data_IF_071598648140
#
_entry.id   IF_071598648140
#
_cell.length_a   1.000
_cell.length_b   1.000
_cell.length_c   1.000
_cell.angle_alpha   90.00
_cell.angle_beta   90.00
_cell.angle_gamma   90.00
#
_symmetry.space_group_name_H-M   'P 1'
#
loop_
_entity.id
_entity.type
_entity.pdbx_description
1 polymer ?
#
# COMPACT_ATOMS: atom_id res chain seq x y z
N UNK A 1 0.07 -5.91 -12.51
CA UNK A 1 1.37 -6.36 -11.80
C UNK A 1 1.96 -7.39 -11.47
N UNK A 2 1.28 -7.54 -9.79
CA UNK A 2 1.82 -8.90 -9.39
C UNK A 2 0.76 -10.29 -9.24
N UNK A 3 0.27 -10.23 -11.11
CA UNK A 3 -0.25 -11.60 -11.28
C UNK A 3 1.01 -12.95 -11.17
N UNK A 4 1.95 -12.39 -11.37
CA UNK A 4 2.54 -13.68 -11.62
C UNK A 4 3.52 -14.16 -9.62
N UNK A 5 3.49 -13.25 -9.15
CA UNK A 5 3.79 -13.64 -7.99
C UNK A 5 2.75 -13.71 -6.82
N UNK A 6 1.40 -13.68 -6.78
CA UNK A 6 0.29 -13.21 -6.05
C UNK A 6 0.17 -15.14 -5.11
N UNK A 7 0.05 -15.83 -6.28
CA UNK A 7 0.01 -17.43 -6.23
C UNK A 7 1.11 -17.68 -4.99
N UNK A 8 2.03 -17.43 -5.25
CA UNK A 8 3.25 -17.93 -4.94
C UNK A 8 2.96 -17.40 -2.93
N UNK A 9 2.94 -15.74 -2.48
CA UNK A 9 2.86 -15.39 -1.57
C UNK A 9 1.71 -15.67 -0.68
N UNK A 10 0.42 -16.00 -1.59
CA UNK A 10 -0.78 -15.86 -0.65
C UNK A 10 -0.73 -17.27 -0.52
N UNK A 11 0.39 -18.42 -0.91
CA UNK A 11 0.32 -19.85 0.30
C UNK A 11 0.66 -19.59 1.49
N UNK A 12 1.45 -18.82 1.83
CA UNK A 12 1.87 -18.70 3.16
C UNK A 12 1.07 -17.21 4.13
N UNK A 13 0.60 -16.22 3.52
CA UNK A 13 0.15 -14.91 3.63
C UNK A 13 -1.00 -14.43 3.07
N UNK A 14 -1.86 -14.10 3.53
CA UNK A 14 -2.90 -13.02 2.84
C UNK A 14 -2.62 -11.99 1.83
N UNK A 15 -2.90 -12.10 0.81
CA UNK A 15 -1.68 -10.80 0.12
C UNK A 15 -2.90 -9.96 -0.15
N UNK A 16 -2.79 -8.95 -0.58
CA UNK A 16 -3.32 -7.61 -1.06
C UNK A 16 -2.22 -7.06 -1.96
N UNK A 17 -3.23 -7.29 -3.17
CA UNK A 17 -2.58 -6.13 -5.00
C UNK A 17 -3.47 -4.76 -4.43
N UNK A 18 -3.06 -3.87 -3.93
CA UNK A 18 -3.87 -2.74 -4.03
C UNK A 18 -3.74 -1.86 -5.16
N UNK A 19 -4.65 -1.41 -5.94
CA UNK A 19 -4.83 -0.40 -7.08
C UNK A 19 -3.82 1.14 -6.29
N UNK A 20 -2.81 1.90 -6.57
CA UNK A 20 -2.46 3.21 -5.87
C UNK A 20 -3.57 4.32 -5.87
N UNK A 21 -4.48 4.79 -5.17
CA UNK A 21 -4.98 5.90 -4.87
C UNK A 21 -4.64 7.06 -5.89
N UNK A 22 -5.36 7.57 -6.94
CA UNK A 22 -4.45 8.48 -8.52
C UNK A 22 -3.71 8.22 -9.16
N UNK A 23 -3.26 6.75 -9.50
CA UNK A 23 -2.62 6.17 -10.58
C UNK A 23 -3.80 4.99 -11.22
N UNK A 24 -3.12 4.88 -12.40
CA UNK A 24 -3.53 3.78 -13.24
C UNK A 24 -3.87 2.40 -12.79
N UNK A 25 -5.60 2.27 -12.44
CA UNK A 25 -5.98 0.96 -11.61
C UNK A 25 -7.34 0.85 -11.70
N UNK A 26 -7.95 0.58 -10.74
CA UNK A 26 -9.23 0.44 -10.52
C UNK A 26 -9.77 1.46 -9.11
N UNK A 27 -8.87 2.22 -8.54
CA UNK A 27 -9.06 2.83 -7.54
C UNK A 27 -9.15 3.95 -7.67
N UNK A 28 -10.91 4.56 -7.44
CA UNK A 28 -11.58 6.04 -7.65
C UNK A 28 -11.55 6.97 -6.50
N UNK A 29 -10.92 8.29 -7.45
CA UNK A 29 -11.51 9.20 -6.60
C UNK A 29 -12.48 9.48 -6.91
N UNK A 30 -13.28 9.94 -5.32
CA UNK A 30 -14.43 10.98 -5.10
C UNK A 30 -14.17 12.04 -5.97
N UNK A 31 -13.27 13.32 -5.73
CA UNK A 31 -12.77 14.23 -5.58
C UNK A 31 -11.44 14.17 -6.74
N UNK A 32 -11.29 14.54 -7.83
CA UNK A 32 -9.86 14.87 -8.58
C UNK A 32 -9.26 15.62 -7.78
N UNK A 33 -9.31 16.63 -7.45
CA UNK A 33 -8.56 17.45 -6.79
C UNK A 33 -7.94 16.85 -5.48
N UNK A 34 -8.75 16.10 -4.71
CA UNK A 34 -8.31 15.65 -3.23
C UNK A 34 -7.24 14.03 -3.29
N UNK A 35 -6.53 14.09 -3.74
CA UNK A 35 -5.36 12.84 -3.61
C UNK A 35 -4.22 13.58 -2.89
N UNK A 36 -3.21 12.15 -2.62
CA UNK A 36 -2.31 11.99 -2.01
C UNK A 36 -1.41 12.84 -2.66
N UNK A 37 -0.46 14.23 -1.98
CA UNK A 37 0.42 15.29 -3.16
C UNK A 37 1.85 14.53 -2.01
N UNK A 38 2.01 13.97 -1.29
CA UNK A 38 3.34 13.87 -0.87
C UNK A 38 3.19 12.62 0.00
N UNK A 39 4.99 12.18 0.71
CA UNK A 39 4.87 10.68 0.77
C UNK A 39 3.85 10.51 2.29
N UNK A 40 3.84 11.43 3.15
CA UNK A 40 2.78 11.22 4.59
C UNK A 40 1.63 11.03 3.99
N UNK A 41 1.02 12.11 3.37
CA UNK A 41 -0.20 12.23 2.71
C UNK A 41 -0.52 10.31 1.95
N UNK A 42 0.42 9.80 1.45
CA UNK A 42 0.39 8.29 1.09
C UNK A 42 0.38 7.17 2.07
N UNK A 43 1.11 7.59 2.95
CA UNK A 43 1.60 6.80 4.25
C UNK A 43 -0.34 6.88 4.76
N UNK A 44 -0.84 7.87 5.39
CA UNK A 44 -2.11 7.99 5.76
C UNK A 44 -3.20 7.24 4.72
N UNK A 45 -3.08 7.82 3.87
CA UNK A 45 -4.36 6.87 3.00
C UNK A 45 -4.08 5.42 2.84
N UNK A 46 -3.02 4.79 2.88
CA UNK A 46 -2.87 3.22 3.05
C UNK A 46 -2.96 2.98 4.95
N UNK A 47 -2.93 3.92 5.79
CA UNK A 47 -3.56 3.19 6.79
C UNK A 47 -4.90 3.48 7.20
N UNK A 48 -5.64 4.32 6.28
CA UNK A 48 -7.36 4.04 6.29
C UNK A 48 -7.30 2.68 5.54
N UNK A 49 -6.26 2.27 4.44
CA UNK A 49 -7.18 1.21 3.56
C UNK A 49 -6.89 0.20 4.58
N UNK A 50 -5.61 0.35 5.36
CA UNK A 50 -5.43 -1.04 6.61
C UNK A 50 -6.78 -1.36 7.73
N UNK A 51 -7.37 0.13 8.08
CA UNK A 51 -7.94 0.12 8.74
C UNK A 51 -9.74 -0.51 8.49
N UNK A 52 -9.52 -0.42 7.52
CA UNK A 52 -10.92 -0.91 6.76
C UNK A 52 -11.02 -2.21 6.07
N UNK A 53 -9.45 -2.87 5.97
CA UNK A 53 -9.33 -4.17 5.90
C UNK A 53 -8.57 -4.70 7.21
N UNK A 54 -8.83 -4.69 8.45
CA UNK A 54 -8.56 -4.52 9.83
C UNK A 54 -7.21 -5.39 9.77
N UNK A 55 -6.41 -4.23 9.03
CA UNK A 55 -4.99 -4.76 9.13
C UNK A 55 -3.94 -3.94 10.30
N UNK A 56 -3.55 -4.79 11.35
CA UNK A 56 -3.04 -3.79 12.41
C UNK A 56 -1.20 -3.97 11.41
N UNK A 57 -0.89 -4.93 11.46
CA UNK A 57 0.70 -4.71 10.86
C UNK A 57 0.65 -5.27 9.89
N UNK A 58 1.50 -5.22 8.62
CA UNK A 58 1.51 -6.26 7.47
C UNK A 58 3.43 -6.04 7.12
N UNK A 59 3.52 -7.21 6.18
CA UNK A 59 4.90 -6.97 5.50
C UNK A 59 4.23 -5.96 4.30
N UNK A 60 4.93 -5.26 3.50
CA UNK A 60 4.78 -4.17 2.65
C UNK A 60 5.79 -4.74 1.38
N UNK A 61 5.26 -4.23 -0.19
CA UNK A 61 6.34 -4.76 -1.23
C UNK A 61 5.75 -3.70 -1.71
N UNK A 62 6.56 -3.06 -2.51
CA UNK A 62 6.70 -1.84 -3.49
C UNK A 62 7.88 -1.67 -4.33
N UNK A 63 6.88 -2.14 -5.95
CA UNK A 63 8.17 -1.72 -7.54
C UNK A 63 7.43 -0.11 -7.87
N UNK A 64 8.65 0.40 -8.15
CA UNK A 64 9.36 1.90 -8.41
C UNK A 64 8.55 2.79 -7.38
N UNK A 65 7.18 3.16 -8.20
CA UNK A 65 6.63 4.34 -7.58
C UNK A 65 5.69 3.87 -6.12
N UNK A 66 5.59 2.48 -6.42
CA UNK A 66 5.22 1.85 -5.08
C UNK A 66 5.95 1.38 -4.14
N UNK A 67 7.23 1.56 -4.38
CA UNK A 67 8.45 1.63 -3.36
C UNK A 67 8.39 2.61 -2.64
N UNK A 68 9.03 3.89 -3.28
CA UNK A 68 8.89 4.80 -2.57
C UNK A 68 7.22 5.44 -1.68
N UNK A 69 6.46 4.90 -2.05
CA UNK A 69 4.86 4.39 -1.07
C UNK A 69 5.35 4.14 0.04
N UNK A 70 6.64 2.58 -0.21
CA UNK A 70 6.03 2.13 1.14
C UNK A 70 7.21 2.12 1.94
N UNK A 71 8.01 3.08 1.58
CA UNK A 71 9.29 3.54 2.26
C UNK A 71 8.79 4.79 3.15
N UNK A 72 7.61 5.37 2.55
CA UNK A 72 6.84 6.43 3.62
C UNK A 72 6.38 6.12 4.03
N UNK A 73 5.54 4.73 4.41
CA UNK A 73 4.75 4.26 5.03
C UNK A 73 5.59 3.70 6.62
N UNK A 74 6.80 3.41 5.85
CA UNK A 74 7.71 2.81 7.03
C UNK A 74 8.55 3.92 7.90
N UNK A 75 8.54 5.20 7.04
CA UNK A 75 8.82 6.56 7.56
C UNK A 75 7.52 6.94 8.67
N UNK A 76 6.63 7.25 8.52
CA UNK A 76 5.56 8.30 9.03
C UNK A 76 4.37 7.29 9.47
N UNK A 77 4.69 5.82 9.72
CA UNK A 77 3.51 4.87 10.11
C UNK A 77 4.09 3.42 10.45
N UNK A 78 5.40 3.25 10.77
CA UNK A 78 6.34 2.45 11.46
C UNK A 78 5.21 1.31 12.10
N UNK A 79 4.82 1.88 12.84
CA UNK A 79 3.88 0.80 13.46
C UNK A 79 2.89 0.04 12.81
N UNK A 80 3.16 0.22 11.49
CA UNK A 80 2.01 -0.53 10.48
C UNK A 80 2.59 -1.85 9.88
N UNK A 81 4.30 -1.73 10.11
CA UNK A 81 5.03 -2.11 9.15
C UNK A 81 5.67 -3.24 10.14
N UNK A 82 5.31 -4.39 9.34
CA UNK A 82 6.05 -5.99 10.39
C UNK A 82 7.45 -6.07 9.49
N UNK A 83 7.83 -5.25 8.44
CA UNK A 83 9.18 -5.75 7.51
C UNK A 83 8.70 -5.19 5.81
N UNK A 84 9.67 -4.59 5.47
CA UNK A 84 9.47 -4.35 3.70
C UNK A 84 10.12 -5.67 2.96
N UNK A 85 9.59 -6.05 2.22
CA UNK A 85 10.19 -7.28 1.56
C UNK A 85 11.14 -6.75 0.25
N UNK A 86 12.33 -7.20 0.04
CA UNK A 86 13.28 -7.46 -0.66
C UNK A 86 12.50 -7.68 -2.33
#
# INVERSE_FOLDING_TARGET
MWLPNILALSRDYRTYAIDTIGDLGKSELDDLEKYPKNGQAYSEWLVDVFDVLGINQAFVIGESRGGWITINLSIYSSERVKGIGK
#
